data_IF_344629127749
#
_entry.id   IF_344629127749
#
_cell.length_a   1.000
_cell.length_b   1.000
_cell.length_c   1.000
_cell.angle_alpha   90.00
_cell.angle_beta   90.00
_cell.angle_gamma   90.00
#
_symmetry.space_group_name_H-M   'P 1'
#
loop_
_entity.id
_entity.type
_entity.pdbx_description
1 polymer ?
#
# COMPACT_ATOMS: atom_id res chain seq x y z
N UNK A 1 -23.65 23.98 -27.17
CA UNK A 1 -23.67 24.03 -25.32
C UNK A 1 -21.94 23.47 -25.68
N UNK A 2 -20.72 24.20 -25.23
CA UNK A 2 -19.88 23.68 -24.71
C UNK A 2 -19.98 21.98 -24.11
N UNK A 3 -19.47 21.18 -24.69
CA UNK A 3 -19.31 19.38 -24.23
C UNK A 3 -18.68 19.80 -22.56
N UNK A 4 -19.52 19.20 -21.49
CA UNK A 4 -18.99 19.52 -20.43
C UNK A 4 -17.94 18.59 -20.03
N UNK A 5 -16.51 19.61 -20.21
CA UNK A 5 -15.45 19.41 -19.76
C UNK A 5 -15.42 18.07 -18.81
N UNK A 6 -14.85 16.39 -19.11
CA UNK A 6 -14.89 16.13 -18.41
C UNK A 6 -13.84 16.50 -17.35
N UNK A 7 -13.79 15.82 -16.18
CA UNK A 7 -12.52 16.50 -15.09
C UNK A 7 -12.19 15.31 -14.48
N UNK A 8 -12.95 13.98 -14.02
CA UNK A 8 -13.35 12.83 -13.49
C UNK A 8 -13.01 12.16 -14.53
N UNK A 9 -11.94 11.05 -14.35
CA UNK A 9 -11.56 10.00 -15.08
C UNK A 9 -12.38 8.43 -14.17
N UNK A 10 -13.16 7.38 -14.43
CA UNK A 10 -13.42 6.79 -13.79
C UNK A 10 -12.86 4.86 -14.36
N UNK A 11 -12.53 4.24 -13.52
CA UNK A 11 -12.20 2.42 -14.30
C UNK A 11 -13.25 1.82 -13.33
N UNK A 12 -13.97 1.05 -13.99
CA UNK A 12 -15.07 0.46 -13.16
C UNK A 12 -14.61 -0.92 -12.67
N UNK A 13 -15.05 -1.52 -11.49
CA UNK A 13 -14.52 -2.23 -10.86
C UNK A 13 -14.05 -3.13 -11.45
N UNK A 14 -14.92 -3.88 -12.15
CA UNK A 14 -14.91 -5.30 -13.46
C UNK A 14 -13.45 -5.42 -13.93
N UNK A 15 -12.71 -3.99 -13.71
CA UNK A 15 -11.40 -3.60 -14.18
C UNK A 15 -10.40 -3.49 -13.62
N UNK A 16 -10.66 -3.84 -12.48
CA UNK A 16 -9.54 -3.60 -11.21
C UNK A 16 -8.54 -5.05 -11.78
N UNK A 17 -7.00 -4.46 -12.15
CA UNK A 17 -5.98 -5.49 -12.65
C UNK A 17 -5.83 -6.25 -10.85
N UNK A 18 -5.46 -7.82 -11.64
CA UNK A 18 -5.38 -8.86 -10.83
C UNK A 18 -3.95 -9.05 -10.42
N UNK A 19 -2.94 -8.64 -10.79
CA UNK A 19 -2.03 -8.94 -10.87
C UNK A 19 -1.06 -7.54 -10.24
N UNK A 20 0.03 -7.64 -9.76
CA UNK A 20 0.75 -6.61 -9.26
C UNK A 20 1.98 -6.98 -10.47
N UNK A 21 2.27 -5.48 -10.55
CA UNK A 21 3.95 -5.29 -11.56
C UNK A 21 4.92 -5.42 -11.03
N UNK A 22 5.75 -6.29 -11.27
CA UNK A 22 7.36 -6.19 -10.58
C UNK A 22 8.47 -5.73 -11.28
N UNK A 23 9.06 -4.39 -11.37
CA UNK A 23 9.72 -3.68 -11.78
C UNK A 23 11.17 -4.16 -11.88
N UNK A 24 11.26 -5.22 -11.27
CA UNK A 24 12.96 -5.70 -11.05
C UNK A 24 12.65 -6.68 -12.03
N UNK A 25 11.71 -7.04 -12.54
CA UNK A 25 12.03 -7.96 -13.66
C UNK A 25 12.89 -7.12 -14.94
N UNK A 26 12.06 -5.77 -15.07
CA UNK A 26 13.13 -5.39 -16.29
C UNK A 26 13.88 -4.34 -16.35
N UNK A 27 14.30 -3.94 -14.78
CA UNK A 27 15.39 -3.44 -14.47
C UNK A 27 16.76 -3.59 -15.31
N UNK A 28 17.78 -2.92 -16.10
CA UNK A 28 18.96 -3.35 -16.47
C UNK A 28 19.96 -3.75 -15.78
N UNK A 29 19.94 -2.64 -14.73
CA UNK A 29 20.68 -2.95 -13.22
C UNK A 29 20.18 -3.09 -12.09
N UNK A 30 20.03 -4.35 -12.00
CA UNK A 30 18.89 -4.98 -10.79
C UNK A 30 19.79 -4.28 -9.50
N UNK A 31 18.99 -3.98 -8.19
CA UNK A 31 19.75 -3.34 -6.88
C UNK A 31 20.53 -4.99 -6.26
N UNK A 32 21.40 -4.51 -5.95
CA UNK A 32 22.52 -5.71 -5.47
C UNK A 32 21.47 -6.25 -3.81
N UNK A 33 21.39 -7.71 -3.67
CA UNK A 33 20.26 -7.96 -2.46
C UNK A 33 21.15 -7.49 -1.18
N UNK A 34 19.91 -6.93 -0.31
CA UNK A 34 20.59 -6.93 0.92
C UNK A 34 21.33 -7.24 1.76
N UNK A 35 22.23 -7.07 2.28
CA UNK A 35 23.25 -7.25 2.89
C UNK A 35 23.11 -7.92 4.48
N UNK A 36 23.27 -8.72 4.88
CA UNK A 36 23.27 -9.11 6.60
C UNK A 36 24.12 -8.33 6.90
N UNK A 37 23.57 -7.86 8.00
CA UNK A 37 24.36 -6.71 8.93
C UNK A 37 25.81 -7.86 9.91
N UNK A 38 25.82 -9.13 10.25
CA UNK A 38 27.19 -9.26 10.82
C UNK A 38 27.62 -9.94 9.68
N UNK A 39 27.52 -10.49 9.02
CA UNK A 39 28.28 -11.41 7.88
C UNK A 39 28.70 -10.23 6.70
N UNK A 40 27.97 -9.30 6.60
CA UNK A 40 27.93 -8.96 5.48
C UNK A 40 27.86 -9.53 3.86
N UNK A 41 27.40 -10.88 4.39
CA UNK A 41 26.85 -11.33 2.99
C UNK A 41 25.53 -10.86 2.29
N UNK A 42 25.17 -10.91 1.30
CA UNK A 42 23.51 -11.27 0.70
C UNK A 42 22.62 -12.31 1.97
N UNK A 43 21.64 -11.51 2.36
CA UNK A 43 20.57 -12.24 3.09
C UNK A 43 19.91 -13.12 1.81
N UNK A 44 19.72 -14.64 2.87
CA UNK A 44 19.03 -15.32 2.17
C UNK A 44 16.99 -15.92 2.54
N UNK A 45 16.22 -16.46 2.60
CA UNK A 45 14.74 -16.04 3.30
C UNK A 45 14.94 -16.68 4.01
N UNK A 46 15.78 -17.22 4.83
CA UNK A 46 15.79 -17.96 6.34
C UNK A 46 16.33 -16.90 7.32
N UNK A 47 17.20 -15.26 6.83
CA UNK A 47 17.26 -14.24 7.44
C UNK A 47 16.39 -13.48 7.63
N UNK A 48 14.85 -13.70 6.88
CA UNK A 48 13.53 -12.83 7.15
C UNK A 48 12.80 -13.68 7.22
N UNK A 49 12.77 -15.11 7.64
CA UNK A 49 11.64 -15.63 8.22
C UNK A 49 11.49 -15.29 9.36
N UNK A 50 12.46 -15.02 10.44
CA UNK A 50 11.99 -13.94 12.06
C UNK A 50 11.08 -13.07 11.76
N UNK A 51 11.04 -12.41 10.50
CA UNK A 51 10.46 -10.83 10.36
C UNK A 51 8.86 -10.73 9.94
N UNK A 52 9.06 -12.18 8.47
CA UNK A 52 8.05 -11.85 7.42
C UNK A 52 7.58 -13.37 7.48
N UNK A 53 6.59 -13.55 6.65
CA UNK A 53 5.89 -14.72 6.27
C UNK A 53 6.00 -14.79 5.06
N UNK A 54 6.51 -16.45 4.70
CA UNK A 54 6.72 -16.84 3.46
C UNK A 54 6.85 -15.84 2.18
N UNK A 55 4.87 -15.93 2.15
CA UNK A 55 4.47 -15.36 1.19
C UNK A 55 4.93 -13.95 0.49
N UNK A 56 5.66 -13.07 1.83
CA UNK A 56 6.21 -11.78 1.50
C UNK A 56 7.79 -12.17 1.60
N UNK A 57 8.14 -13.02 2.08
CA UNK A 57 9.52 -13.57 1.60
C UNK A 57 9.75 -13.67 -0.42
N UNK A 58 9.03 -14.95 -0.78
CA UNK A 58 8.60 -14.87 -2.20
C UNK A 58 8.94 -13.69 -2.87
N UNK A 59 7.87 -12.69 -2.43
CA UNK A 59 7.78 -11.87 -3.25
C UNK A 59 8.98 -10.52 -3.55
N UNK A 60 9.47 -10.40 -2.18
CA UNK A 60 10.61 -9.59 -1.73
C UNK A 60 11.97 -10.33 -3.48
N UNK A 61 11.69 -12.11 -3.16
CA UNK A 61 12.67 -12.58 -3.97
C UNK A 61 12.21 -12.75 -5.72
N UNK A 62 11.17 -12.75 -5.69
CA UNK A 62 10.90 -12.74 -6.79
C UNK A 62 11.56 -12.08 -8.18
N UNK A 63 11.29 -13.10 -9.79
CA UNK A 63 12.27 -12.43 -10.65
C UNK A 63 10.96 -12.67 -11.47
N UNK A 64 9.93 -12.76 -11.25
CA UNK A 64 8.57 -12.51 -12.27
C UNK A 64 8.15 -11.07 -12.68
N UNK A 65 7.69 -11.10 -13.56
CA UNK A 65 7.24 -9.42 -13.92
C UNK A 65 6.09 -9.19 -13.28
N UNK A 66 5.05 -9.88 -13.30
CA UNK A 66 3.63 -10.09 -12.40
C UNK A 66 3.47 -11.25 -11.70
N UNK A 67 2.90 -10.71 -10.46
CA UNK A 67 2.71 -11.84 -9.05
C UNK A 67 0.98 -11.79 -8.82
N UNK A 68 0.47 -12.57 -9.06
CA UNK A 68 -0.88 -12.69 -9.00
C UNK A 68 -1.66 -12.28 -7.23
N UNK A 69 -2.34 -11.11 -8.05
CA UNK A 69 -3.15 -10.45 -6.38
C UNK A 69 -4.06 -11.59 -5.77
N UNK A 70 -4.39 -12.04 -4.98
CA UNK A 70 -4.79 -12.78 -4.37
C UNK A 70 -6.60 -12.47 -4.06
N UNK A 71 -7.38 -13.14 -4.63
CA UNK A 71 -9.02 -13.04 -4.48
C UNK A 71 -9.38 -12.61 -3.37
N UNK A 72 -9.14 -12.31 -1.80
CA UNK A 72 -9.14 -12.28 -0.96
C UNK A 72 -8.81 -10.74 -0.59
N UNK A 73 -7.21 -10.10 -1.22
CA UNK A 73 -6.77 -9.16 -1.83
C UNK A 73 -7.42 -8.30 -2.16
N UNK A 74 -8.07 -8.42 -3.10
CA UNK A 74 -9.02 -8.00 -4.28
C UNK A 74 -10.18 -7.53 -3.81
N UNK A 75 -11.02 -8.47 -2.84
CA UNK A 75 -12.54 -8.27 -2.49
C UNK A 75 -12.37 -6.89 -1.82
N UNK A 76 -10.87 -6.76 -0.95
CA UNK A 76 -11.13 -6.01 -0.02
C UNK A 76 -10.33 -4.46 -0.26
N UNK A 77 -9.47 -4.69 -1.82
CA UNK A 77 -9.31 -3.43 -2.35
C UNK A 77 -10.80 -3.03 -3.28
N UNK A 78 -11.80 -3.59 -3.43
CA UNK A 78 -13.14 -3.31 -3.94
C UNK A 78 -13.91 -2.03 -2.99
N UNK A 79 -13.51 -2.21 -1.81
CA UNK A 79 -13.98 -0.84 -1.05
C UNK A 79 -13.61 0.14 -1.40
N UNK A 80 -12.13 0.70 -1.91
CA UNK A 80 -11.83 1.86 -2.66
C UNK A 80 -11.16 1.97 -3.65
N UNK A 81 -11.06 0.83 -4.28
CA UNK A 81 -10.23 0.78 -5.63
C UNK A 81 -11.61 0.58 -7.21
N UNK A 82 -11.26 1.08 -7.97
CA UNK A 82 -10.29 2.03 -9.00
C UNK A 82 -10.41 3.29 -8.00
N UNK A 83 -9.12 3.87 -8.06
CA UNK A 83 -9.06 5.26 -7.35
C UNK A 83 -9.24 6.02 -8.44
N UNK A 84 -9.93 7.60 -8.41
CA UNK A 84 -10.28 8.35 -9.52
C UNK A 84 -9.25 8.79 -10.35
N UNK A 85 -9.30 9.05 -11.41
CA UNK A 85 -7.87 9.98 -12.15
C UNK A 85 -8.68 11.13 -12.22
N UNK A 86 -8.06 12.50 -11.85
CA UNK A 86 -8.57 13.43 -12.57
C UNK A 86 -7.47 14.60 -13.32
N UNK A 87 -8.38 15.64 -13.95
CA UNK A 87 -7.33 16.00 -14.79
C UNK A 87 -7.91 17.65 -14.23
N UNK A 88 -6.78 18.22 -13.90
CA UNK A 88 -6.73 19.79 -13.24
C UNK A 88 -6.87 20.59 -13.83
N UNK A 89 -7.41 20.88 -14.87
CA UNK A 89 -8.07 21.87 -15.62
C UNK A 89 -7.83 23.62 -15.05
N UNK A 90 -8.34 23.45 -13.84
CA UNK A 90 -8.45 24.54 -13.00
C UNK A 90 -6.81 25.36 -13.05
N UNK A 91 -6.05 24.16 -12.23
CA UNK A 91 -4.73 24.31 -12.13
C UNK A 91 -3.91 24.72 -13.74
N UNK A 92 -4.30 23.91 -14.62
CA UNK A 92 -3.64 23.95 -16.26
C UNK A 92 -3.95 25.61 -16.57
N UNK A 93 -5.23 26.03 -16.15
CA UNK A 93 -5.96 27.42 -16.65
C UNK A 93 -4.76 28.76 -15.98
N UNK A 94 -4.92 28.37 -14.12
CA UNK A 94 -3.94 29.34 -13.67
C UNK A 94 -2.51 29.45 -14.12
N UNK A 95 -1.53 28.18 -14.69
CA UNK A 95 -0.61 27.95 -14.56
C UNK A 95 -0.07 28.38 -16.30
N UNK A 96 -1.52 28.99 -16.73
CA UNK A 96 -1.26 29.30 -18.29
C UNK A 96 -0.95 28.18 -19.20
N UNK A 97 -0.47 26.50 -18.94
CA UNK A 97 0.44 25.91 -19.46
C UNK A 97 -0.49 24.99 -20.73
N UNK A 98 0.11 24.83 -21.67
CA UNK A 98 -0.98 23.43 -22.34
C UNK A 98 -0.52 22.60 -21.85
N UNK A 99 0.05 22.06 -21.19
CA UNK A 99 0.80 20.55 -20.56
C UNK A 99 -1.01 20.15 -19.82
N UNK A 100 -1.01 18.75 -20.23
CA UNK A 100 -2.37 18.06 -19.63
C UNK A 100 -1.49 17.52 -17.94
N UNK A 101 -2.66 18.12 -16.98
CA UNK A 101 -2.16 18.12 -15.47
C UNK A 101 -2.76 17.14 -15.25
N UNK A 102 -2.94 15.57 -14.71
CA UNK A 102 -3.89 14.78 -14.20
C UNK A 102 -2.91 14.34 -12.79
N UNK A 103 -3.75 13.97 -11.89
CA UNK A 103 -3.98 13.28 -10.55
C UNK A 103 -3.99 12.15 -10.27
N UNK A 104 -3.62 10.75 -9.76
CA UNK A 104 -4.44 9.87 -9.84
C UNK A 104 -4.44 9.84 -7.86
N UNK A 105 -5.55 9.94 -7.89
CA UNK A 105 -6.24 10.69 -6.00
C UNK A 105 -6.44 9.11 -5.45
N UNK A 106 -5.17 8.37 -5.08
CA UNK A 106 -4.89 7.61 -3.99
C UNK A 106 -5.81 8.23 -2.39
N UNK A 107 -6.34 9.02 -1.93
CA UNK A 107 -7.11 9.86 -1.18
C UNK A 107 -8.42 9.19 -0.78
N UNK A 108 -9.13 8.26 -1.92
CA UNK A 108 -10.49 7.49 -1.13
C UNK A 108 -10.18 6.10 -0.56
N UNK A 109 -9.09 6.01 -0.17
CA UNK A 109 -9.50 4.73 0.84
C UNK A 109 -9.74 5.45 2.18
N UNK A 110 -10.53 4.32 2.95
CA UNK A 110 -10.86 4.62 4.13
C UNK A 110 -10.20 5.52 5.34
N UNK A 111 -8.38 5.65 5.34
CA UNK A 111 -7.67 6.32 6.07
C UNK A 111 -6.70 7.11 5.30
N UNK A 112 -7.36 7.71 3.57
CA UNK A 112 -7.05 8.53 2.95
C UNK A 112 -5.62 8.61 2.25
N UNK A 113 -5.47 7.66 2.54
CA UNK A 113 -3.79 7.24 1.23
C UNK A 113 -3.87 6.28 0.64
N UNK A 114 -2.83 6.11 -0.07
CA UNK A 114 -2.53 4.72 -0.56
C UNK A 114 -1.93 4.17 0.17
N UNK A 115 -1.24 4.13 1.28
CA UNK A 115 -0.75 3.01 2.01
C UNK A 115 -1.76 1.37 2.61
N UNK A 116 -2.78 1.35 2.45
CA UNK A 116 -3.85 0.13 2.56
C UNK A 116 -3.36 -0.77 1.37
N UNK A 117 -2.93 -0.15 0.23
CA UNK A 117 -2.63 -0.94 -0.92
C UNK A 117 -1.66 -1.96 -0.69
N UNK A 118 -0.86 -1.70 0.44
CA UNK A 118 0.41 -2.87 0.83
C UNK A 118 0.07 -3.15 2.45
N UNK A 119 -0.37 -2.37 3.11
CA UNK A 119 -0.75 -3.18 4.39
C UNK A 119 -2.18 -4.35 4.11
N UNK A 120 -3.27 -4.64 3.16
CA UNK A 120 -3.73 -5.05 2.95
C UNK A 120 -3.37 -6.51 2.51
N UNK A 121 -2.34 -6.47 1.52
CA UNK A 121 -1.31 -7.96 1.17
C UNK A 121 -0.79 -8.38 2.12
N UNK A 122 0.20 -7.32 3.16
CA UNK A 122 0.92 -7.83 4.46
C UNK A 122 0.24 -8.52 5.57
N UNK A 123 -1.63 -7.97 5.83
CA UNK A 123 -1.83 -8.47 6.64
C UNK A 123 -2.69 -9.60 6.10
N UNK A 124 -2.64 -9.81 4.85
CA UNK A 124 -3.32 -10.93 4.62
C UNK A 124 -2.54 -12.60 4.26
N UNK A 125 -1.39 -12.31 3.61
CA UNK A 125 -0.20 -13.49 3.69
C UNK A 125 0.33 -13.72 5.29
N UNK A 126 0.13 -12.44 6.15
CA UNK A 126 0.29 -13.38 7.90
C UNK A 126 -0.50 -14.10 8.40
N UNK A 127 -2.07 -13.35 7.54
CA UNK A 127 -3.41 -14.41 8.45
C UNK A 127 -2.80 -15.83 7.62
N UNK A 128 -2.88 -15.79 6.73
CA UNK A 128 -3.56 -17.04 6.04
C UNK A 128 -1.83 -17.67 6.24
N UNK A 129 -0.66 -17.33 7.28
CA UNK A 129 0.44 -18.36 7.38
C UNK A 129 0.37 -18.30 8.84
N UNK A 130 -0.60 -17.90 9.61
CA UNK A 130 -1.22 -18.47 10.93
C UNK A 130 -0.41 -17.41 11.99
N UNK A 131 -0.34 -16.00 11.75
CA UNK A 131 0.17 -15.33 12.42
C UNK A 131 -1.16 -14.60 12.83
N UNK A 132 -0.65 -13.96 14.16
CA UNK A 132 -1.94 -14.01 15.17
C UNK A 132 -2.17 -12.32 15.73
N UNK A 133 -1.00 -11.63 15.04
CA UNK A 133 -0.49 -10.38 15.71
C UNK A 133 0.24 -9.82 14.80
N UNK A 134 0.01 -8.93 14.19
CA UNK A 134 1.42 -7.70 13.82
C UNK A 134 1.74 -6.82 14.30
N UNK A 135 2.74 -6.25 14.39
CA UNK A 135 3.53 -4.93 15.26
C UNK A 135 4.22 -4.35 14.12
N UNK A 136 3.95 -3.36 14.16
CA UNK A 136 4.29 -2.03 13.31
C UNK A 136 4.84 -0.80 14.04
N UNK A 137 5.55 0.37 13.30
CA UNK A 137 6.22 1.19 13.53
C UNK A 137 5.09 2.37 13.31
N UNK A 138 4.85 3.56 13.51
CA UNK A 138 4.11 4.40 12.76
C UNK A 138 4.98 5.94 13.26
N UNK A 139 4.93 6.83 12.03
CA UNK A 139 5.48 8.54 12.67
C UNK A 139 4.11 9.54 12.96
N UNK A 140 3.55 9.90 11.84
CA UNK A 140 2.36 10.67 11.77
C UNK A 140 0.97 10.10 11.86
N UNK A 141 1.04 8.89 11.59
CA UNK A 141 0.03 7.90 11.62
C UNK A 141 -0.37 7.77 10.85
N UNK A 142 -0.41 7.35 9.44
CA UNK A 142 -0.92 7.17 8.17
C UNK A 142 -0.72 5.78 8.01
N UNK A 143 0.42 5.28 8.71
CA UNK A 143 0.87 3.43 8.05
C UNK A 143 0.24 2.84 9.29
N UNK A 144 0.28 3.23 10.75
CA UNK A 144 -0.40 2.83 11.89
C UNK A 144 -1.66 2.72 11.45
N UNK A 145 -2.42 3.78 10.93
CA UNK A 145 -3.96 3.51 10.06
C UNK A 145 -4.32 2.62 9.55
N UNK A 146 -3.62 2.54 8.09
CA UNK A 146 -3.88 1.42 7.63
C UNK A 146 -3.56 0.02 7.48
N UNK A 147 -2.06 -0.26 8.63
CA UNK A 147 -2.12 -1.56 8.74
C UNK A 147 -3.25 -1.86 10.26
N UNK A 148 -3.63 -1.12 11.16
CA UNK A 148 -5.06 -1.36 11.98
C UNK A 148 -5.71 -1.75 11.16
N UNK A 149 -6.11 -1.23 10.35
CA UNK A 149 -7.65 -1.29 9.12
C UNK A 149 -7.54 -2.83 8.62
N UNK A 150 -5.82 -3.21 8.21
CA UNK A 150 -6.04 -3.73 7.52
C UNK A 150 -5.97 -5.11 8.10
N UNK A 151 -5.08 -5.26 9.23
CA UNK A 151 -5.52 -6.45 10.86
C UNK A 151 -6.99 -6.52 10.57
N UNK A 152 -7.69 -5.94 11.34
CA UNK A 152 -9.16 -5.67 11.04
C UNK A 152 -10.24 -6.66 10.06
N UNK A 153 -9.51 -6.15 9.14
CA UNK A 153 -10.42 -6.79 7.84
C UNK A 153 -9.68 -8.37 7.81
N UNK A 154 -8.55 -9.23 8.58
CA UNK A 154 -8.11 -10.28 8.38
C UNK A 154 -8.33 -10.92 10.23
N UNK A 155 -9.01 -10.39 11.38
CA UNK A 155 -8.81 -10.78 12.09
C UNK A 155 -7.49 -10.95 12.82
N UNK A 156 -6.88 -9.89 12.64
CA UNK A 156 -5.24 -10.02 13.15
C UNK A 156 -5.53 -8.51 14.24
N UNK A 157 -4.64 -9.03 15.70
CA UNK A 157 -4.27 -8.31 16.42
C UNK A 157 -2.91 -7.18 15.79
N UNK A 158 -3.08 -5.98 16.12
CA UNK A 158 -2.36 -4.73 15.67
C UNK A 158 -2.15 -4.28 17.28
N UNK A 159 -0.35 -3.88 16.83
CA UNK A 159 0.11 -3.03 17.60
C UNK A 159 0.70 -1.87 17.19
N UNK A 160 0.16 -1.17 16.97
CA UNK A 160 1.20 0.14 16.20
C UNK A 160 2.27 0.91 17.63
N UNK A 161 3.72 0.70 17.31
CA UNK A 161 4.22 1.47 17.95
C UNK A 161 4.63 3.00 17.36
N UNK A 162 3.81 3.99 17.98
CA UNK A 162 3.68 5.76 17.50
C UNK A 162 4.82 6.76 17.95
N UNK A 163 6.21 7.44 17.67
CA UNK A 163 6.47 8.04 18.07
C UNK A 163 5.83 9.24 18.93
N UNK A 164 6.59 9.02 20.16
CA UNK A 164 6.55 9.68 21.26
C UNK A 164 5.49 11.24 21.07
N UNK A 165 6.47 12.05 20.10
CA UNK A 165 5.86 13.08 20.15
C UNK A 165 4.63 13.48 19.13
N UNK A 166 4.70 12.67 18.37
CA UNK A 166 3.20 12.47 16.94
C UNK A 166 2.42 11.67 17.62
N UNK A 167 2.67 10.81 18.44
CA UNK A 167 1.41 10.24 19.52
C UNK A 167 0.69 11.09 20.64
N UNK A 168 1.37 12.49 20.80
CA UNK A 168 0.81 13.16 21.84
C UNK A 168 -0.05 14.61 20.76
N UNK A 169 1.17 15.30 19.02
CA UNK A 169 0.42 16.29 18.74
C UNK A 169 -0.32 16.07 17.77
N UNK A 170 -0.59 14.90 17.66
CA UNK A 170 -0.86 13.97 16.92
C UNK A 170 -2.47 13.07 16.67
N UNK A 171 -3.27 13.55 18.01
CA UNK A 171 -3.70 12.19 18.19
C UNK A 171 -4.46 11.74 17.31
N UNK A 172 -5.62 12.59 16.55
CA UNK A 172 -6.59 11.70 15.58
C UNK A 172 -6.61 10.62 14.78
N UNK A 173 -4.85 10.66 14.44
CA UNK A 173 -4.74 9.42 13.95
C UNK A 173 -4.54 7.94 14.86
N UNK A 174 -4.51 8.21 16.26
CA UNK A 174 -4.42 7.58 16.81
C UNK A 174 -5.82 6.91 17.18
N UNK A 175 -6.55 7.97 17.83
CA UNK A 175 -8.22 8.09 17.45
C UNK A 175 -8.56 6.80 16.67
N UNK A 176 -8.14 7.29 15.36
CA UNK A 176 -8.43 6.40 13.91
C UNK A 176 -8.03 4.96 13.91
N UNK A 177 -6.97 4.60 14.39
CA UNK A 177 -6.16 3.10 14.54
C UNK A 177 -6.69 2.87 15.98
N UNK A 178 -6.89 3.34 16.65
CA UNK A 178 -7.85 2.91 18.17
C UNK A 178 -9.72 2.51 17.06
N UNK A 179 -10.09 2.46 16.59
CA UNK A 179 -11.37 2.38 16.28
C UNK A 179 -11.38 0.87 15.43
N UNK A 180 -9.95 0.94 14.82
CA UNK A 180 -10.06 -0.30 13.85
C UNK A 180 -9.78 -1.81 14.37
#
# INVERSE_FOLDING_TARGET
MAAALETKILLPEARIPTAWYNIAADMPNRPGPPLHPGTKQPIGPQDLAPLFPMGLILQEVSGDRWIDIPGEVIDVYRLWRPTPLYRARRLEKALGTTARLYYKYEGTSPVGSHKPNTAVAQAYYNKKEGTRRIATETGAGQWGSAMAMACRFFDLECTVYMVKVSYHQKPYRRVLMETY
#
